data_IF_329251022745
#
_entry.id   IF_329251022745
#
_cell.length_a   1.000
_cell.length_b   1.000
_cell.length_c   1.000
_cell.angle_alpha   90.00
_cell.angle_beta   90.00
_cell.angle_gamma   90.00
#
_symmetry.space_group_name_H-M   'P 1'
#
loop_
_entity.id
_entity.type
_entity.pdbx_description
1 polymer ?
#
# COMPACT_ATOMS: atom_id res chain seq x y z
N UNK A 1 60.46 13.81 -23.99
CA UNK A 1 58.91 13.73 -23.83
C UNK A 1 58.33 14.47 -22.56
N UNK A 2 57.87 15.70 -22.71
CA UNK A 2 57.07 15.97 -21.87
C UNK A 2 55.88 15.98 -21.98
N UNK A 3 55.12 15.34 -20.53
CA UNK A 3 53.54 15.13 -20.79
C UNK A 3 53.25 16.36 -20.26
N UNK A 4 52.47 17.35 -20.67
CA UNK A 4 51.60 18.50 -20.25
C UNK A 4 50.26 17.60 -20.10
N UNK A 5 50.33 17.04 -18.77
CA UNK A 5 48.46 17.39 -18.20
C UNK A 5 48.26 18.70 -17.86
N UNK A 6 47.02 18.40 -18.89
CA UNK A 6 45.90 20.01 -18.59
C UNK A 6 45.18 19.54 -17.97
N UNK A 7 45.05 20.19 -16.68
CA UNK A 7 44.19 19.84 -16.03
C UNK A 7 43.02 20.99 -15.69
N UNK A 8 42.13 20.11 -16.38
CA UNK A 8 41.05 21.40 -16.75
C UNK A 8 39.96 21.55 -15.38
N UNK A 9 39.71 22.45 -15.08
CA UNK A 9 39.49 23.51 -13.70
C UNK A 9 37.42 23.20 -13.89
N UNK A 10 37.39 22.15 -14.48
CA UNK A 10 35.91 22.25 -14.40
C UNK A 10 34.82 21.74 -13.32
N UNK A 11 33.98 22.53 -12.98
CA UNK A 11 32.53 22.52 -12.02
C UNK A 11 31.61 21.99 -12.91
N UNK A 12 31.17 20.57 -11.97
CA UNK A 12 29.85 20.10 -12.62
C UNK A 12 28.94 20.51 -11.08
N UNK A 13 27.32 20.61 -11.49
CA UNK A 13 26.68 20.81 -10.78
C UNK A 13 25.21 19.97 -11.34
N UNK A 14 25.24 19.09 -10.24
CA UNK A 14 24.23 18.11 -10.33
C UNK A 14 22.72 18.30 -9.49
N UNK A 15 22.00 18.51 -9.98
CA UNK A 15 20.68 18.06 -9.43
C UNK A 15 19.66 16.98 -9.62
N UNK A 16 19.31 16.20 -8.55
CA UNK A 16 18.59 15.21 -8.59
C UNK A 16 17.08 15.25 -7.93
N UNK A 17 16.14 14.22 -7.76
CA UNK A 17 14.91 14.53 -8.28
C UNK A 17 14.54 12.75 -7.84
N UNK A 18 14.01 12.44 -6.32
CA UNK A 18 13.95 11.24 -5.91
C UNK A 18 12.59 10.94 -6.22
N UNK A 19 12.17 9.67 -6.86
CA UNK A 19 10.62 8.82 -6.72
C UNK A 19 10.55 7.51 -6.73
N UNK A 20 9.72 7.41 -6.26
CA UNK A 20 9.41 5.76 -5.88
C UNK A 20 9.22 4.97 -4.78
N UNK A 21 9.48 3.64 -4.71
CA UNK A 21 9.46 3.33 -3.05
C UNK A 21 10.82 2.76 -2.27
N UNK A 22 10.78 3.29 -1.19
CA UNK A 22 11.98 1.83 -0.09
C UNK A 22 11.75 0.57 -0.44
N UNK A 23 12.69 -0.78 0.11
CA UNK A 23 12.11 -2.10 0.55
C UNK A 23 11.50 -2.56 -0.33
N UNK A 24 11.51 -2.29 -1.59
CA UNK A 24 10.91 -2.69 -2.72
C UNK A 24 11.68 -3.06 -4.14
N UNK A 25 10.88 -4.28 -4.97
CA UNK A 25 11.18 -4.86 -6.16
C UNK A 25 11.59 -4.17 -6.90
N UNK A 26 11.01 -2.88 -7.16
CA UNK A 26 10.93 -1.88 -8.19
C UNK A 26 12.09 -0.81 -8.03
N UNK A 27 12.49 -0.94 -7.15
CA UNK A 27 13.48 -0.05 -6.29
C UNK A 27 13.46 1.93 -6.83
N UNK A 28 13.91 2.15 -6.16
CA UNK A 28 13.70 4.07 -6.48
C UNK A 28 14.38 4.69 -7.58
N UNK A 29 14.13 5.56 -8.26
CA UNK A 29 14.15 6.44 -9.39
C UNK A 29 14.78 7.85 -9.01
N UNK A 30 15.99 8.16 -9.24
CA UNK A 30 16.41 9.07 -9.27
C UNK A 30 16.66 9.65 -10.80
N UNK A 31 16.20 10.88 -10.76
CA UNK A 31 16.70 11.55 -11.99
C UNK A 31 17.54 12.28 -11.70
N UNK A 32 18.52 12.58 -12.22
CA UNK A 32 19.98 13.47 -12.00
C UNK A 32 19.86 14.55 -13.33
N UNK A 33 20.20 15.45 -13.04
CA UNK A 33 20.67 16.57 -14.20
C UNK A 33 22.02 17.28 -14.08
N UNK A 34 22.60 17.08 -14.93
CA UNK A 34 23.98 17.75 -14.90
C UNK A 34 24.58 18.48 -15.54
N UNK A 35 25.21 19.50 -15.36
CA UNK A 35 25.66 20.45 -16.06
C UNK A 35 27.45 20.55 -15.85
N UNK A 36 28.11 21.13 -16.77
CA UNK A 36 29.36 21.45 -16.30
C UNK A 36 29.58 22.93 -17.18
N UNK A 37 30.62 23.50 -16.47
CA UNK A 37 30.68 25.05 -16.88
C UNK A 37 31.18 25.10 -18.22
N UNK A 38 32.17 24.22 -18.43
CA UNK A 38 33.04 24.15 -19.79
C UNK A 38 33.11 22.42 -19.77
N UNK A 39 33.52 21.78 -21.75
CA UNK A 39 33.57 21.13 -22.21
C UNK A 39 32.59 19.84 -21.94
N UNK A 40 32.61 18.71 -22.27
CA UNK A 40 31.85 17.04 -21.96
C UNK A 40 33.20 16.71 -21.21
N UNK A 41 32.54 16.45 -19.75
CA UNK A 41 32.85 15.43 -18.75
C UNK A 41 32.27 14.29 -18.48
N UNK A 42 32.79 13.05 -17.70
CA UNK A 42 31.98 12.02 -16.92
C UNK A 42 32.46 12.81 -15.23
N UNK A 43 31.54 12.77 -14.67
CA UNK A 43 30.97 13.45 -13.48
C UNK A 43 30.90 12.00 -12.71
N UNK A 44 31.81 11.75 -11.32
CA UNK A 44 31.60 10.50 -10.86
C UNK A 44 31.26 11.00 -9.32
N UNK A 45 29.83 10.54 -8.75
CA UNK A 45 28.83 10.42 -7.99
C UNK A 45 29.54 9.57 -6.97
N UNK A 46 29.49 10.06 -6.09
CA UNK A 46 29.79 8.97 -4.34
C UNK A 46 28.51 9.63 -3.46
N UNK A 47 27.54 8.82 -3.52
CA UNK A 47 26.36 8.60 -2.23
C UNK A 47 26.81 7.76 -1.55
N UNK A 48 26.20 7.69 -0.14
CA UNK A 48 26.30 6.49 0.91
C UNK A 48 25.34 5.54 0.37
N UNK A 49 24.06 5.77 -0.32
CA UNK A 49 23.67 4.44 -1.04
C UNK A 49 24.45 4.61 -2.06
N UNK A 50 24.70 4.75 -3.31
CA UNK A 50 25.40 4.45 -4.30
C UNK A 50 26.27 4.76 -5.04
N UNK A 51 27.38 4.27 -6.08
CA UNK A 51 28.38 5.39 -6.31
C UNK A 51 27.92 4.89 -8.20
N UNK A 52 28.07 5.80 -9.43
CA UNK A 52 27.63 6.51 -10.05
C UNK A 52 28.61 7.18 -10.82
N UNK A 53 28.61 6.90 -12.45
CA UNK A 53 29.63 7.99 -13.39
C UNK A 53 28.37 8.13 -14.42
N UNK A 54 28.29 10.09 -14.64
CA UNK A 54 27.25 10.48 -15.50
C UNK A 54 28.05 11.19 -16.13
N UNK A 55 27.39 11.40 -17.66
CA UNK A 55 27.52 12.48 -18.96
C UNK A 55 27.30 13.63 -18.33
N UNK A 56 28.36 14.77 -18.57
CA UNK A 56 27.72 16.31 -17.66
C UNK A 56 28.27 16.63 -19.22
N UNK A 57 27.52 17.93 -19.94
CA UNK A 57 28.06 18.77 -20.91
C UNK A 57 27.82 20.12 -20.75
N UNK A 58 28.40 21.40 -21.54
CA UNK A 58 27.48 22.61 -21.16
C UNK A 58 25.88 22.66 -21.28
N UNK A 59 25.40 21.51 -21.91
CA UNK A 59 23.61 21.82 -21.89
C UNK A 59 23.55 20.64 -20.84
N UNK A 60 22.33 20.97 -20.40
CA UNK A 60 21.82 19.92 -19.07
C UNK A 60 21.74 18.55 -19.71
N UNK A 61 22.44 17.79 -19.11
CA UNK A 61 22.10 16.01 -19.62
C UNK A 61 21.29 15.44 -18.21
N UNK A 62 20.30 14.64 -18.80
CA UNK A 62 19.70 13.73 -17.81
C UNK A 62 19.71 12.45 -18.10
N UNK A 63 19.43 11.87 -16.61
CA UNK A 63 20.31 10.48 -16.42
C UNK A 63 19.00 10.07 -15.81
N UNK A 64 18.57 9.33 -15.80
CA UNK A 64 17.97 8.28 -14.64
C UNK A 64 18.27 6.91 -14.49
N UNK A 65 18.39 7.23 -12.68
CA UNK A 65 19.41 5.43 -12.25
C UNK A 65 17.81 5.33 -11.24
N UNK A 66 18.28 3.49 -11.17
CA UNK A 66 17.46 2.64 -9.68
C UNK A 66 18.50 2.58 -9.22
N UNK A 67 18.00 2.92 -8.18
CA UNK A 67 18.97 2.21 -6.86
C UNK A 67 17.39 1.97 -5.59
N UNK A 68 18.36 0.98 -5.14
CA UNK A 68 17.02 0.47 -4.11
C UNK A 68 17.91 0.92 -2.49
N UNK A 69 16.62 2.01 -2.14
CA UNK A 69 17.11 2.12 -0.43
C UNK A 69 15.74 1.42 0.42
N UNK A 70 16.96 1.41 1.68
CA UNK A 70 16.00 0.67 3.02
C UNK A 70 15.15 1.73 3.72
N UNK A 71 15.06 2.88 3.70
CA UNK A 71 14.64 3.82 4.80
C UNK A 71 13.54 4.65 3.49
N UNK A 72 12.53 5.27 4.28
CA UNK A 72 11.51 6.15 3.22
C UNK A 72 12.11 7.70 3.50
N UNK A 73 13.10 7.99 4.15
CA UNK A 73 13.61 9.06 4.32
C UNK A 73 14.90 9.22 4.15
N UNK A 74 14.95 9.63 2.90
CA UNK A 74 16.28 9.97 2.56
C UNK A 74 16.75 11.48 2.30
N UNK A 75 18.05 11.79 2.95
CA UNK A 75 18.92 12.58 3.28
C UNK A 75 20.60 12.37 3.02
N UNK A 76 21.04 12.44 1.91
CA UNK A 76 22.12 11.99 1.85
C UNK A 76 23.22 12.99 1.44
N UNK A 77 23.81 13.66 1.92
CA UNK A 77 25.36 14.37 1.19
C UNK A 77 25.72 13.59 0.14
N UNK A 78 26.20 13.97 -1.34
CA UNK A 78 26.94 13.08 -2.02
C UNK A 78 27.95 14.42 -3.05
N UNK A 79 29.20 13.77 -3.07
CA UNK A 79 30.39 13.95 -3.55
C UNK A 79 30.01 13.82 -4.80
N UNK A 80 30.92 15.03 -5.67
CA UNK A 80 30.48 14.63 -7.02
C UNK A 80 31.96 15.47 -7.61
N UNK A 81 32.48 14.77 -8.62
CA UNK A 81 34.06 14.45 -9.61
C UNK A 81 33.73 14.40 -10.43
N UNK A 82 34.13 15.76 -11.06
CA UNK A 82 34.33 16.01 -12.38
C UNK A 82 35.80 16.70 -13.14
N UNK A 83 36.11 16.84 -12.41
CA UNK A 83 37.29 18.05 -12.50
C UNK A 83 38.73 18.15 -11.78
N UNK A 84 39.05 19.31 -11.01
CA UNK A 84 39.95 19.11 -10.01
C UNK A 84 39.41 19.54 -8.68
N UNK A 85 38.32 20.02 -8.40
CA UNK A 85 37.75 20.16 -7.01
C UNK A 85 36.71 19.66 -7.12
N UNK A 86 35.72 18.53 -5.90
CA UNK A 86 34.62 18.01 -5.50
C UNK A 86 33.95 19.19 -5.02
N UNK A 87 32.66 19.01 -5.77
CA UNK A 87 31.29 19.67 -5.48
C UNK A 87 30.11 18.11 -5.06
N UNK A 88 29.38 19.53 -3.34
CA UNK A 88 28.41 18.71 -3.17
C UNK A 88 27.41 18.71 -3.52
N UNK A 89 26.18 17.90 -3.47
CA UNK A 89 24.58 18.07 -3.68
C UNK A 89 24.08 17.64 -2.17
N UNK A 90 22.73 18.02 -2.23
CA UNK A 90 22.08 16.86 -1.28
C UNK A 90 21.18 15.98 -2.15
N UNK A 91 21.15 15.07 -1.60
CA UNK A 91 20.24 13.77 -2.23
C UNK A 91 18.86 13.93 -1.35
N UNK A 92 18.01 14.52 -1.12
CA UNK A 92 16.56 14.78 -0.25
C UNK A 92 15.52 14.08 -0.61
N UNK A 93 14.78 13.46 -0.09
CA UNK A 93 13.25 13.17 -0.77
C UNK A 93 12.52 11.89 0.50
N UNK A 94 11.27 11.70 0.32
CA UNK A 94 10.54 10.49 0.47
C UNK A 94 9.73 10.29 -0.01
N UNK A 95 10.32 8.53 0.18
CA UNK A 95 9.86 7.43 -0.44
C UNK A 95 8.59 6.57 -0.17
N UNK A 96 7.89 6.25 -0.53
CA UNK A 96 6.48 5.65 -0.06
C UNK A 96 6.68 3.93 -0.12
N UNK A 97 6.07 2.95 0.77
CA UNK A 97 6.51 1.75 0.77
C UNK A 97 5.19 1.06 0.05
N UNK A 98 5.77 0.16 -0.70
CA UNK A 98 4.62 -0.20 -1.96
C UNK A 98 2.80 -0.69 -1.43
N UNK A 99 2.96 -0.64 -0.20
CA UNK A 99 1.72 -1.05 0.25
C UNK A 99 1.25 0.26 0.69
N UNK A 100 1.63 1.29 0.80
CA UNK A 100 1.45 2.70 0.81
C UNK A 100 1.10 3.17 -0.22
N UNK A 101 1.83 2.96 -1.50
CA UNK A 101 2.32 3.51 -2.80
C UNK A 101 1.04 2.75 -3.73
N UNK A 102 0.21 1.96 -3.35
CA UNK A 102 -1.30 2.08 -3.81
C UNK A 102 -2.06 2.78 -3.66
N UNK A 103 -2.00 3.64 -2.57
CA UNK A 103 -2.83 4.77 -2.69
C UNK A 103 -2.27 5.85 -3.17
N UNK A 104 -1.21 6.38 -3.24
CA UNK A 104 -0.46 7.46 -3.63
C UNK A 104 -0.75 8.06 -5.14
N UNK A 105 -0.92 7.26 -6.20
CA UNK A 105 -0.65 6.90 -7.45
C UNK A 105 -1.95 7.49 -7.73
N UNK A 106 -3.31 7.56 -7.25
CA UNK A 106 -4.31 8.60 -7.09
C UNK A 106 -4.36 9.79 -7.16
N UNK A 107 -3.29 10.32 -6.61
CA UNK A 107 -2.51 11.83 -6.42
C UNK A 107 -1.56 12.51 -7.12
N UNK A 108 -1.96 12.99 -8.20
CA UNK A 108 -0.77 14.68 -8.66
C UNK A 108 -1.52 14.59 -10.03
N UNK A 109 -2.57 15.08 -10.11
CA UNK A 109 -2.87 16.08 -10.92
C UNK A 109 -3.25 17.03 -9.62
N UNK A 110 -2.48 18.56 -9.89
CA UNK A 110 -3.33 19.61 -8.86
C UNK A 110 -2.52 19.98 -7.30
N UNK A 111 -1.75 20.69 -7.57
CA UNK A 111 -1.19 21.73 -6.70
C UNK A 111 -0.20 22.02 -5.85
N UNK A 112 0.68 21.98 -6.10
CA UNK A 112 1.74 22.63 -4.44
C UNK A 112 1.02 23.46 -3.72
N UNK A 113 0.88 23.14 -2.33
CA UNK A 113 1.02 23.72 -0.96
C UNK A 113 1.25 23.43 0.40
N UNK A 114 2.41 23.58 1.39
CA UNK A 114 3.22 22.69 2.28
C UNK A 114 2.10 22.96 2.97
N UNK A 115 1.25 21.62 4.01
CA UNK A 115 0.80 21.82 5.31
C UNK A 115 0.99 20.34 5.46
N UNK A 116 1.39 20.35 6.98
CA UNK A 116 1.66 19.45 8.17
C UNK A 116 1.11 18.04 7.87
N UNK A 117 1.67 16.89 8.30
CA UNK A 117 0.66 15.01 8.23
C UNK A 117 -0.11 15.41 9.57
N UNK A 118 -1.34 16.02 9.18
CA UNK A 118 -2.64 15.82 9.71
C UNK A 118 -2.96 13.80 9.68
N UNK A 119 -3.11 13.47 10.71
CA UNK A 119 -3.54 11.67 10.62
C UNK A 119 -4.90 11.52 10.43
N UNK A 120 -5.23 11.34 8.91
CA UNK A 120 -6.36 10.72 8.61
C UNK A 120 -6.58 9.35 8.79
N UNK A 121 -7.46 8.88 9.63
CA UNK A 121 -7.82 7.75 9.63
C UNK A 121 -8.74 7.35 8.43
N UNK A 122 -8.17 7.23 7.57
CA UNK A 122 -9.14 7.08 5.77
C UNK A 122 -9.43 5.39 6.04
N UNK A 123 -10.83 5.28 7.31
CA UNK A 123 -11.59 4.15 6.91
C UNK A 123 -11.09 3.78 5.55
N UNK A 124 -11.06 2.74 4.73
CA UNK A 124 -11.16 2.21 3.68
C UNK A 124 -12.76 2.55 2.86
N UNK A 125 -12.32 3.52 1.71
CA UNK A 125 -13.05 3.75 0.89
C UNK A 125 -14.35 2.13 0.51
N UNK A 126 -15.50 2.14 0.71
CA UNK A 126 -16.44 1.58 0.30
C UNK A 126 -16.49 1.51 -1.36
N UNK A 127 -15.77 1.24 -2.01
CA UNK A 127 -15.62 1.43 -3.91
C UNK A 127 -15.45 0.19 -4.09
N UNK A 128 -17.24 -0.06 -4.94
CA UNK A 128 -17.44 -1.60 -5.87
C UNK A 128 -16.60 -2.06 -6.42
N UNK A 129 -14.69 -1.09 -7.37
CA UNK A 129 -13.97 -2.28 -7.13
C UNK A 129 -12.87 -2.85 -6.79
N UNK A 130 -13.44 -2.69 -5.32
CA UNK A 130 -12.65 -3.02 -4.08
C UNK A 130 -13.46 -4.43 -3.55
N UNK A 131 -14.71 -4.38 -3.83
CA UNK A 131 -15.51 -5.77 -3.52
C UNK A 131 -15.61 -6.60 -4.82
N UNK A 132 -14.87 -6.27 -6.00
CA UNK A 132 -14.67 -7.00 -7.08
C UNK A 132 -13.35 -8.00 -6.62
N UNK A 133 -12.36 -7.01 -6.23
CA UNK A 133 -10.99 -7.55 -5.95
C UNK A 133 -11.69 -8.66 -4.41
N UNK A 134 -11.69 -8.43 -3.97
CA UNK A 134 -12.55 -9.33 -2.57
C UNK A 134 -12.69 -10.37 -3.06
N UNK A 135 -13.79 -10.42 -4.81
CA UNK A 135 -14.04 -11.50 -5.02
C UNK A 135 -12.82 -12.62 -5.90
N UNK A 136 -12.03 -11.71 -6.37
CA UNK A 136 -10.67 -12.66 -6.95
C UNK A 136 -9.70 -13.34 -6.45
N UNK A 137 -9.95 -13.23 -4.82
CA UNK A 137 -9.23 -13.88 -4.02
C UNK A 137 -9.62 -15.16 -3.73
N UNK A 138 -9.23 -16.32 -3.50
CA UNK A 138 -9.79 -17.44 -3.57
C UNK A 138 -9.82 -18.02 -2.51
N UNK A 139 -8.82 -17.52 -1.73
CA UNK A 139 -9.29 -17.38 0.06
C UNK A 139 -10.10 -17.03 0.76
N UNK A 140 -10.43 -15.93 0.41
CA UNK A 140 -11.88 -15.24 1.02
C UNK A 140 -13.35 -15.83 0.53
N UNK A 141 -13.23 -16.38 -0.95
CA UNK A 141 -14.07 -17.12 -1.65
C UNK A 141 -14.78 -18.03 -0.48
N UNK A 142 -13.56 -19.41 -0.01
CA UNK A 142 -13.59 -20.33 0.53
C UNK A 142 -14.45 -20.42 1.90
N UNK A 143 -13.91 -19.29 2.67
CA UNK A 143 -14.10 -18.95 3.78
C UNK A 143 -15.75 -18.67 3.91
N UNK A 144 -16.04 -17.74 2.82
CA UNK A 144 -17.88 -16.87 2.85
C UNK A 144 -18.51 -18.46 2.09
N UNK A 145 -18.12 -19.62 1.30
CA UNK A 145 -18.97 -20.39 1.19
C UNK A 145 -18.55 -21.48 2.53
N UNK A 146 -17.83 -21.59 3.71
CA UNK A 146 -17.61 -21.97 4.31
C UNK A 146 -19.09 -21.84 5.17
N UNK A 147 -18.81 -20.43 5.36
CA UNK A 147 -19.78 -19.45 6.53
C UNK A 147 -21.40 -19.55 5.90
N UNK A 148 -21.38 -19.21 5.04
CA UNK A 148 -22.79 -19.88 4.71
C UNK A 148 -23.39 -21.56 4.50
N UNK A 149 -22.53 -22.18 4.54
CA UNK A 149 -22.74 -24.09 4.52
C UNK A 149 -23.16 -24.25 6.04
N UNK A 150 -22.74 -23.65 7.08
CA UNK A 150 -22.84 -23.67 8.39
C UNK A 150 -23.55 -23.17 9.03
N UNK A 151 -24.49 -21.12 8.22
CA UNK A 151 -25.65 -21.50 8.46
C UNK A 151 -27.22 -22.21 8.34
N UNK A 152 -26.85 -22.68 6.69
CA UNK A 152 -27.88 -23.69 6.01
C UNK A 152 -27.74 -24.62 7.13
N UNK A 153 -26.44 -25.83 7.65
CA UNK A 153 -26.41 -26.99 8.74
C UNK A 153 -27.39 -26.12 9.51
N UNK A 154 -27.02 -25.48 10.61
CA UNK A 154 -27.41 -24.77 11.58
C UNK A 154 -29.16 -24.42 11.39
N UNK A 155 -29.83 -24.15 10.40
CA UNK A 155 -30.79 -24.21 10.18
C UNK A 155 -31.58 -25.23 10.02
N UNK A 156 -31.12 -26.09 9.15
CA UNK A 156 -31.52 -27.46 9.06
C UNK A 156 -31.63 -28.29 10.49
N UNK A 157 -30.85 -27.86 11.30
CA UNK A 157 -31.17 -28.82 12.44
C UNK A 157 -31.87 -27.55 13.76
N UNK A 158 -32.53 -26.68 13.44
CA UNK A 158 -32.87 -26.26 14.68
C UNK A 158 -35.12 -25.94 13.81
N UNK A 159 -34.96 -26.02 12.80
CA UNK A 159 -36.50 -26.23 12.02
C UNK A 159 -36.95 -28.00 13.12
N UNK A 160 -36.08 -28.94 12.89
CA UNK A 160 -37.11 -30.37 13.27
C UNK A 160 -37.02 -30.19 15.28
N UNK A 161 -36.12 -29.37 16.03
CA UNK A 161 -35.84 -29.02 17.07
C UNK A 161 -37.37 -28.16 17.62
N UNK A 162 -37.48 -27.06 16.56
CA UNK A 162 -38.44 -26.37 16.41
C UNK A 162 -40.13 -27.13 16.41
N UNK A 163 -40.11 -28.32 15.54
CA UNK A 163 -41.37 -28.56 15.14
C UNK A 163 -41.72 -30.21 16.08
N UNK A 164 -40.59 -30.34 16.83
CA UNK A 164 -40.92 -31.59 17.75
C UNK A 164 -41.21 -30.63 19.14
N UNK A 165 -41.30 -29.20 19.08
CA UNK A 165 -40.75 -28.48 20.64
C UNK A 165 -42.79 -27.70 20.76
N UNK A 166 -43.08 -27.47 18.81
CA UNK A 166 -44.19 -26.78 18.78
C UNK A 166 -45.24 -28.28 19.25
N UNK A 167 -45.37 -29.56 18.27
CA UNK A 167 -45.86 -30.71 18.12
C UNK A 167 -46.42 -30.88 19.68
N UNK A 168 -45.46 -31.23 20.95
CA UNK A 168 -45.49 -31.17 22.37
C UNK A 168 -46.55 -30.04 22.73
N UNK A 169 -46.00 -28.93 22.52
CA UNK A 169 -46.55 -27.59 23.46
C UNK A 169 -48.51 -28.08 22.89
N UNK A 170 -48.94 -27.97 21.72
CA UNK A 170 -49.96 -28.45 21.24
C UNK A 170 -50.97 -29.62 21.81
N UNK A 171 -49.58 -30.72 21.89
CA UNK A 171 -50.55 -32.00 22.22
C UNK A 171 -50.74 -31.78 24.05
N UNK A 172 -50.06 -30.90 24.38
CA UNK A 172 -49.70 -30.97 25.98
C UNK A 172 -51.55 -29.96 26.22
N UNK A 173 -51.51 -28.46 25.79
CA UNK A 173 -52.76 -28.13 25.57
C UNK A 173 -54.03 -28.39 24.75
N UNK A 174 -54.19 -29.69 24.06
CA UNK A 174 -55.13 -30.06 23.79
C UNK A 174 -55.39 -31.43 25.00
N UNK A 175 -54.51 -31.89 25.53
CA UNK A 175 -54.68 -32.91 26.66
C UNK A 175 -55.20 -32.59 27.65
N UNK A 176 -54.75 -30.85 28.05
CA UNK A 176 -55.48 -30.23 29.19
C UNK A 176 -56.82 -29.46 29.21
N UNK A 177 -56.73 -28.93 27.68
CA UNK A 177 -58.40 -28.95 27.62
C UNK A 177 -59.39 -30.18 27.67
N UNK A 178 -58.79 -31.41 26.79
CA UNK A 178 -59.73 -32.70 27.29
C UNK A 178 -60.01 -33.19 28.50
N UNK A 179 -58.74 -33.11 29.23
CA UNK A 179 -59.31 -33.27 30.51
C UNK A 179 -60.01 -32.19 31.61
N UNK A 180 -59.86 -30.98 31.19
CA UNK A 180 -60.90 -29.96 31.73
C UNK A 180 -62.42 -30.18 31.27
N UNK A 181 -62.30 -30.75 30.16
CA UNK A 181 -64.01 -30.43 29.38
C UNK A 181 -64.75 -31.94 30.09
N UNK A 182 -63.75 -32.82 30.24
CA UNK A 182 -64.17 -33.57 31.12
C UNK A 182 -64.65 -33.51 32.59
N UNK A 183 -63.78 -33.15 33.07
CA UNK A 183 -64.30 -32.69 34.36
C UNK A 183 -65.23 -32.03 34.83
N UNK A 184 -65.54 -30.51 33.87
CA UNK A 184 -66.76 -29.82 33.53
C UNK A 184 -68.03 -30.98 33.68
N UNK A 185 -68.03 -31.73 32.56
CA UNK A 185 -69.21 -32.71 32.25
C UNK A 185 -69.51 -33.23 33.41
N UNK A 186 -68.66 -34.30 34.34
CA UNK A 186 -68.57 -35.10 35.99
C UNK A 186 -69.85 -34.13 36.58
N UNK A 187 -69.33 -32.57 36.78
CA UNK A 187 -69.61 -31.73 37.22
C UNK A 187 -71.21 -31.35 36.99
N UNK A 188 -71.76 -31.69 36.05
CA UNK A 188 -73.36 -31.44 35.50
C UNK A 188 -74.61 -32.41 35.66
N UNK A 189 -73.72 -33.67 36.27
CA UNK A 189 -74.79 -34.64 36.33
C UNK A 189 -74.94 -35.09 37.91
N UNK A 190 -74.18 -34.45 38.79
CA UNK A 190 -74.14 -34.23 40.28
C UNK A 190 -74.97 -33.25 40.88
#
# INVERSE_FOLDING_TARGET
MILKTEISMNTCIVQANLTGCFDCKKAAHVDLECKTDFGSTLANIICPSAKMAIPCRPTVERKILSIHFSTSDIDETCEVFCGSSPTTFQLQGKLAYPEAALNDVIWNEEYGNKTAPHWHLKLPNMDITNLLKLLIFPRYLFLLIISIFLLILMFYCILPILTRFIFSYILNTFVARSVGNNIKLQSKYV
#
